data_IF_880246561197
#
_entry.id   IF_880246561197
#
_cell.length_a   1.000
_cell.length_b   1.000
_cell.length_c   1.000
_cell.angle_alpha   90.00
_cell.angle_beta   90.00
_cell.angle_gamma   90.00
#
_symmetry.space_group_name_H-M   'P 1'
#
loop_
_entity.id
_entity.type
_entity.pdbx_description
1 polymer ?
#
# COMPACT_ATOMS: atom_id res chain seq x y z
N UNK A 1 44.98 14.59 -26.02
CA UNK A 1 43.86 13.87 -26.64
C UNK A 1 44.18 12.40 -25.68
N UNK A 2 44.81 11.68 -26.08
CA UNK A 2 45.08 10.41 -25.33
C UNK A 2 44.84 9.63 -24.19
N UNK A 3 45.56 10.67 -23.52
CA UNK A 3 44.97 10.79 -21.80
C UNK A 3 43.60 10.87 -21.39
N UNK A 4 42.50 10.96 -22.29
CA UNK A 4 41.83 11.99 -21.79
C UNK A 4 40.75 11.15 -22.12
N UNK A 5 40.85 10.16 -23.87
CA UNK A 5 40.26 8.79 -23.69
C UNK A 5 40.35 7.03 -23.18
N UNK A 6 41.84 7.26 -22.53
CA UNK A 6 42.10 6.34 -21.88
C UNK A 6 41.15 6.45 -20.48
N UNK A 7 41.38 7.96 -19.91
CA UNK A 7 40.50 7.86 -18.52
C UNK A 7 39.05 7.68 -18.81
N UNK A 8 38.31 8.12 -19.98
CA UNK A 8 37.14 7.74 -20.39
C UNK A 8 36.46 6.46 -20.59
N UNK A 9 37.94 5.52 -20.94
CA UNK A 9 37.57 4.29 -21.29
C UNK A 9 37.40 3.58 -19.47
N UNK A 10 37.99 4.04 -19.62
CA UNK A 10 38.31 3.10 -17.76
C UNK A 10 37.14 3.26 -16.70
N UNK A 11 36.82 4.73 -17.07
CA UNK A 11 35.16 4.67 -16.20
C UNK A 11 34.30 4.33 -16.40
N UNK A 12 34.12 4.01 -17.77
CA UNK A 12 33.47 3.06 -18.60
C UNK A 12 33.40 1.63 -18.46
N UNK A 13 34.88 1.29 -18.39
CA UNK A 13 34.71 -0.07 -17.77
C UNK A 13 34.43 -0.45 -16.27
N UNK A 14 34.51 0.28 -15.54
CA UNK A 14 34.09 0.96 -13.78
C UNK A 14 32.70 0.16 -14.14
N UNK A 15 31.93 1.52 -14.96
CA UNK A 15 30.55 1.76 -15.02
C UNK A 15 30.22 0.20 -15.51
N UNK A 16 30.31 -0.29 -16.40
CA UNK A 16 30.00 -1.72 -16.87
C UNK A 16 29.95 -2.41 -15.29
N UNK A 17 31.29 -2.93 -14.80
CA UNK A 17 31.19 -3.06 -13.31
C UNK A 17 30.31 -3.32 -12.75
N UNK A 18 30.26 -2.10 -11.72
CA UNK A 18 29.50 -1.63 -11.11
C UNK A 18 27.79 -2.27 -11.38
N UNK A 19 27.51 -1.59 -13.21
CA UNK A 19 25.93 -2.24 -13.38
C UNK A 19 25.64 -3.98 -13.34
N UNK A 20 26.64 -4.22 -13.51
CA UNK A 20 26.83 -5.98 -13.85
C UNK A 20 26.53 -6.23 -11.87
N UNK A 21 27.03 -5.76 -10.89
CA UNK A 21 27.08 -6.15 -9.57
C UNK A 21 25.79 -5.62 -9.38
N UNK A 22 25.31 -4.32 -9.44
CA UNK A 22 23.96 -3.95 -9.11
C UNK A 22 22.58 -5.31 -9.34
N UNK A 23 22.99 -5.46 -10.96
CA UNK A 23 21.81 -6.32 -11.74
C UNK A 23 22.02 -7.50 -10.55
N UNK A 24 23.19 -8.29 -10.91
CA UNK A 24 23.34 -9.44 -9.58
C UNK A 24 23.20 -9.22 -8.54
N UNK A 25 22.61 -8.40 -7.71
CA UNK A 25 22.07 -8.09 -6.60
C UNK A 25 20.76 -8.11 -6.65
N UNK A 26 20.47 -6.81 -7.72
CA UNK A 26 18.85 -7.16 -7.70
C UNK A 26 18.58 -8.36 -7.74
N UNK A 27 18.66 -9.77 -8.67
CA UNK A 27 18.26 -10.62 -9.23
C UNK A 27 18.19 -11.41 -7.81
N UNK A 28 19.63 -11.38 -7.02
CA UNK A 28 20.07 -12.03 -6.09
C UNK A 28 19.16 -11.88 -4.59
N UNK A 29 18.81 -10.86 -4.36
CA UNK A 29 18.18 -10.32 -3.23
C UNK A 29 16.98 -10.02 -2.87
N UNK A 30 16.83 -8.75 -3.93
CA UNK A 30 15.97 -7.96 -4.20
C UNK A 30 14.73 -8.89 -4.82
N UNK A 31 14.28 -9.31 -5.94
CA UNK A 31 13.77 -9.78 -6.15
C UNK A 31 13.09 -10.95 -5.40
N UNK A 32 11.66 -10.78 -5.18
CA UNK A 32 10.80 -11.73 -4.82
C UNK A 32 10.44 -12.99 -6.09
N UNK A 33 10.43 -14.00 -5.09
CA UNK A 33 10.33 -15.08 -6.82
C UNK A 33 8.74 -15.24 -6.78
N UNK A 34 8.20 -15.86 -8.29
CA UNK A 34 7.28 -15.92 -8.78
C UNK A 34 6.15 -16.83 -7.65
N UNK A 35 7.18 -18.02 -7.05
CA UNK A 35 6.42 -18.61 -6.72
C UNK A 35 5.79 -18.37 -5.04
N UNK A 36 6.67 -17.71 -4.42
CA UNK A 36 6.49 -17.06 -3.23
C UNK A 36 5.32 -15.44 -3.56
N UNK A 37 5.62 -15.06 -4.61
CA UNK A 37 4.47 -14.16 -4.49
C UNK A 37 2.98 -14.84 -4.96
N UNK A 38 2.70 -15.89 -5.92
CA UNK A 38 1.61 -16.64 -6.23
C UNK A 38 1.50 -17.41 -4.41
N UNK A 39 2.29 -18.00 -4.09
CA UNK A 39 1.84 -18.17 -2.47
C UNK A 39 0.81 -16.94 -1.12
N UNK A 40 1.71 -15.95 -1.60
CA UNK A 40 1.23 -14.90 -0.80
C UNK A 40 -0.20 -14.27 -0.98
N UNK A 41 -0.02 -14.18 -2.37
CA UNK A 41 -1.76 -14.10 -3.06
C UNK A 41 -2.78 -15.41 -2.76
N UNK A 42 -2.32 -16.40 -2.68
CA UNK A 42 -3.33 -17.93 -1.60
C UNK A 42 -3.62 -17.51 -0.81
N UNK A 43 -2.83 -16.58 0.19
CA UNK A 43 -2.66 -16.69 1.45
C UNK A 43 -3.90 -15.57 1.83
N UNK A 44 -3.69 -14.09 0.91
CA UNK A 44 -4.27 -13.02 1.04
C UNK A 44 -6.12 -13.64 0.74
N UNK A 45 -6.09 -14.62 -0.55
CA UNK A 45 -7.33 -14.56 -0.29
C UNK A 45 -7.93 -15.48 0.84
N UNK A 46 -7.19 -16.51 1.10
CA UNK A 46 -7.78 -17.91 2.12
C UNK A 46 -8.33 -17.04 3.06
N UNK A 47 -7.22 -16.45 3.87
CA UNK A 47 -7.08 -15.90 5.20
C UNK A 47 -8.38 -14.11 5.36
N UNK A 48 -7.59 -13.35 4.15
CA UNK A 48 -8.04 -11.79 4.36
C UNK A 48 -9.25 -12.14 3.72
N UNK A 49 -9.38 -12.40 2.29
CA UNK A 49 -10.68 -12.35 1.61
C UNK A 49 -12.02 -13.26 2.17
N UNK A 50 -11.99 -14.24 2.25
CA UNK A 50 -12.63 -15.64 1.80
C UNK A 50 -13.09 -15.49 3.60
N UNK A 51 -12.09 -15.34 4.56
CA UNK A 51 -12.68 -15.23 5.92
C UNK A 51 -12.53 -13.56 6.88
N UNK A 52 -12.12 -13.03 7.15
CA UNK A 52 -11.93 -11.51 7.83
C UNK A 52 -13.24 -10.67 6.60
N UNK A 53 -12.51 -10.43 5.30
CA UNK A 53 -13.67 -9.53 4.71
C UNK A 53 -15.24 -10.16 4.57
N UNK A 54 -15.18 -11.54 4.82
CA UNK A 54 -16.37 -12.33 4.73
C UNK A 54 -17.21 -11.65 6.01
N UNK A 55 -16.67 -12.31 7.08
CA UNK A 55 -17.19 -11.76 8.37
C UNK A 55 -17.11 -10.49 8.38
N UNK A 56 -17.06 -9.34 8.21
CA UNK A 56 -16.63 -8.12 8.26
C UNK A 56 -17.87 -7.68 7.52
N UNK A 57 -18.61 -8.34 6.27
CA UNK A 57 -19.80 -7.52 5.28
C UNK A 57 -21.03 -9.10 5.61
N UNK A 58 -20.78 -9.61 6.63
CA UNK A 58 -22.19 -10.29 7.09
C UNK A 58 -22.43 -8.97 8.64
N UNK A 59 -21.63 -8.94 9.01
CA UNK A 59 -21.44 -8.58 10.97
C UNK A 59 -21.03 -7.16 10.97
N UNK A 60 -20.87 -6.30 10.18
CA UNK A 60 -20.71 -4.46 10.28
C UNK A 60 -21.98 -3.78 9.49
N UNK A 61 -22.17 -2.63 9.99
CA UNK A 61 -23.38 -1.97 9.34
C UNK A 61 -22.67 -0.75 8.28
N UNK A 62 -21.20 -0.69 8.61
CA UNK A 62 -20.44 -0.12 6.87
C UNK A 62 -20.38 -0.98 6.21
N UNK A 63 -21.08 -1.15 5.14
CA UNK A 63 -20.87 -1.89 3.71
C UNK A 63 -19.17 -1.78 3.21
N UNK A 64 -19.04 -2.50 2.74
CA UNK A 64 -17.47 -3.07 2.40
C UNK A 64 -17.88 -2.69 0.49
N UNK A 65 -16.85 -1.82 0.00
CA UNK A 65 -17.42 -1.76 -1.10
C UNK A 65 -16.52 -2.86 -1.98
N UNK A 66 -15.19 -2.72 -2.19
CA UNK A 66 -14.58 -3.57 -2.58
C UNK A 66 -12.93 -3.38 -1.43
N UNK A 67 -12.13 -4.26 -1.87
CA UNK A 67 -10.93 -4.03 -1.65
C UNK A 67 -9.50 -3.42 -2.79
N UNK A 68 -8.58 -2.83 -2.75
CA UNK A 68 -7.88 -2.43 -3.66
C UNK A 68 -6.44 -2.86 -2.59
N UNK A 69 -5.62 -3.84 -3.56
CA UNK A 69 -4.64 -4.53 -3.40
C UNK A 69 -3.65 -3.38 -4.12
N UNK A 70 -2.83 -2.88 -2.63
CA UNK A 70 -1.55 -1.79 -2.95
C UNK A 70 -0.50 -1.71 -2.55
N UNK A 71 -0.01 -0.67 -2.36
CA UNK A 71 1.76 -0.69 -1.74
C UNK A 71 2.62 -1.78 -2.82
N UNK A 72 4.06 -1.84 -2.12
CA UNK A 72 5.14 -1.82 -2.45
C UNK A 72 5.14 -3.32 -3.28
N UNK A 73 4.43 -4.07 -2.63
CA UNK A 73 4.07 -6.00 -3.05
C UNK A 73 3.72 -6.02 -4.78
N UNK A 74 2.29 -5.43 -4.16
CA UNK A 74 1.32 -5.52 -6.02
C UNK A 74 2.23 -4.16 -6.77
N UNK A 75 2.92 -3.38 -5.94
CA UNK A 75 3.81 -2.46 -7.49
C UNK A 75 4.93 -3.26 -7.93
N UNK A 76 5.50 -4.09 -7.46
CA UNK A 76 7.07 -4.94 -8.01
C UNK A 76 7.72 -4.01 -7.48
N UNK A 77 7.95 -3.33 -6.52
CA UNK A 77 8.17 -2.39 -5.39
C UNK A 77 9.39 -2.70 -4.07
N UNK A 78 8.29 -4.17 -4.16
CA UNK A 78 9.08 -5.38 -2.73
C UNK A 78 9.90 -5.51 -2.95
N UNK A 79 10.81 -5.56 -1.96
CA UNK A 79 11.75 -6.39 -1.57
C UNK A 79 12.14 -8.16 -0.75
N UNK A 80 13.06 -8.81 -0.50
CA UNK A 80 12.56 -10.18 0.25
C UNK A 80 12.43 -9.87 1.61
N UNK A 81 13.23 -8.46 1.90
CA UNK A 81 13.18 -8.49 3.03
C UNK A 81 12.19 -7.44 3.97
N UNK A 82 11.30 -7.25 3.06
CA UNK A 82 9.49 -7.17 3.57
C UNK A 82 8.60 -7.69 3.79
N UNK A 83 7.92 -8.31 4.97
CA UNK A 83 7.07 -8.84 5.43
C UNK A 83 5.37 -8.63 5.37
N UNK A 84 4.73 -7.66 4.91
CA UNK A 84 4.17 -7.29 5.14
C UNK A 84 3.08 -7.06 3.55
N UNK A 85 1.58 -7.03 3.69
CA UNK A 85 0.95 -6.95 2.45
C UNK A 85 -0.16 -5.58 2.26
N UNK A 86 -0.28 -4.55 1.97
CA UNK A 86 -1.29 -3.52 1.98
C UNK A 86 -2.46 -3.86 0.88
N UNK A 87 -3.54 -4.12 1.86
CA UNK A 87 -4.87 -4.32 1.00
C UNK A 87 -5.69 -2.99 1.97
N UNK A 88 -6.24 -2.00 0.95
CA UNK A 88 -6.85 -1.26 0.77
C UNK A 88 -8.47 -1.14 1.21
N UNK A 89 -9.26 -1.45 2.32
CA UNK A 89 -10.81 -1.37 2.40
C UNK A 89 -11.58 -0.13 2.26
N UNK A 90 -12.04 -0.39 1.05
CA UNK A 90 -12.92 0.47 0.50
C UNK A 90 -14.33 0.50 1.22
N UNK A 91 -14.71 1.27 1.55
CA UNK A 91 -15.95 1.81 2.62
C UNK A 91 -17.15 2.43 1.29
N UNK A 92 -18.42 1.94 1.72
CA UNK A 92 -19.30 2.35 0.91
C UNK A 92 -20.02 3.38 1.82
N UNK A 93 -20.14 4.91 1.59
CA UNK A 93 -20.86 5.79 2.02
C UNK A 93 -21.39 6.43 1.01
N UNK A 94 -22.76 6.97 1.57
CA UNK A 94 -23.46 7.98 0.87
C UNK A 94 -22.84 9.53 0.77
N UNK A 95 -22.82 9.93 -0.55
CA UNK A 95 -21.79 10.92 -0.97
C UNK A 95 -22.03 12.46 0.05
N UNK A 96 -23.03 12.59 0.84
CA UNK A 96 -24.19 13.56 1.57
C UNK A 96 -23.85 13.00 2.99
N UNK A 97 -23.22 11.88 3.34
CA UNK A 97 -22.81 11.85 4.34
C UNK A 97 -21.37 12.33 5.50
N UNK A 98 -20.35 12.54 4.52
CA UNK A 98 -19.08 12.79 5.41
C UNK A 98 -18.50 14.01 4.49
N UNK A 99 -18.40 14.87 5.43
CA UNK A 99 -17.58 15.99 4.45
C UNK A 99 -16.29 15.99 5.10
N UNK A 100 -14.97 16.41 4.18
CA UNK A 100 -13.70 16.80 4.08
C UNK A 100 -13.40 18.27 4.55
N UNK A 101 -12.85 17.94 5.33
CA UNK A 101 -12.22 19.49 6.27
C UNK A 101 -10.46 19.40 6.15
N UNK A 102 -10.08 20.34 5.94
CA UNK A 102 -8.67 20.67 5.57
C UNK A 102 -8.42 20.37 6.98
N UNK A 103 -6.86 20.27 7.14
CA UNK A 103 -6.32 20.23 8.54
C UNK A 103 -5.47 21.17 8.29
N UNK A 104 -4.87 21.22 9.47
CA UNK A 104 -3.61 22.60 10.08
C UNK A 104 -2.23 21.73 9.62
N UNK A 105 -2.40 19.92 9.41
CA UNK A 105 -1.37 19.17 9.47
C UNK A 105 -1.32 19.04 7.78
N UNK A 106 -0.18 18.96 7.41
CA UNK A 106 -0.12 18.65 6.10
C UNK A 106 -0.24 17.66 5.78
N UNK A 107 -0.80 16.80 4.47
CA UNK A 107 -1.09 15.10 4.06
C UNK A 107 -2.23 14.35 5.01
N UNK A 108 -2.88 15.31 6.00
CA UNK A 108 -3.85 15.17 6.94
C UNK A 108 -5.51 15.57 6.11
N UNK A 109 -6.58 15.01 6.58
CA UNK A 109 -7.69 15.76 6.44
C UNK A 109 -8.95 15.23 7.94
N UNK A 110 -9.80 16.02 7.83
CA UNK A 110 -10.84 15.98 9.00
C UNK A 110 -11.87 15.31 8.45
N UNK A 111 -12.02 14.28 8.97
CA UNK A 111 -13.42 13.80 7.99
C UNK A 111 -14.82 13.64 9.18
N UNK A 112 -15.74 14.69 8.38
CA UNK A 112 -17.28 15.07 9.81
C UNK A 112 -18.10 14.26 8.93
N UNK A 113 -18.33 13.55 10.57
CA UNK A 113 -19.65 12.88 9.90
C UNK A 113 -20.91 13.44 10.33
N UNK A 114 -22.25 13.39 9.23
CA UNK A 114 -23.62 13.68 9.43
C UNK A 114 -23.94 12.91 11.25
N UNK A 115 -25.26 13.57 11.72
CA UNK A 115 -25.89 13.23 12.81
C UNK A 115 -26.53 12.18 11.90
N UNK A 116 -26.93 11.77 10.95
CA UNK A 116 -27.61 11.21 10.36
C UNK A 116 -26.80 9.65 9.82
N UNK A 117 -25.66 9.80 9.77
CA UNK A 117 -24.82 9.12 9.07
C UNK A 117 -24.50 7.41 9.84
N UNK A 118 -24.17 6.47 9.07
CA UNK A 118 -23.65 5.48 9.61
C UNK A 118 -22.54 5.34 10.23
N UNK A 119 -21.45 6.36 10.30
CA UNK A 119 -19.90 6.08 10.33
C UNK A 119 -19.96 7.35 11.80
N UNK A 120 -21.20 7.95 12.24
CA UNK A 120 -21.23 8.92 13.06
C UNK A 120 -21.08 8.21 14.57
N UNK A 121 -21.09 6.97 14.40
CA UNK A 121 -20.83 6.17 15.70
C UNK A 121 -19.23 6.11 16.35
N UNK A 122 -18.41 6.20 14.82
CA UNK A 122 -17.10 6.22 15.14
C UNK A 122 -16.34 7.15 15.34
N UNK A 123 -17.54 8.50 15.11
CA UNK A 123 -16.87 9.78 15.52
C UNK A 123 -16.52 9.95 17.15
N UNK A 124 -15.39 11.41 17.23
CA UNK A 124 -16.08 12.07 18.78
C UNK A 124 -17.35 12.66 18.95
N UNK A 125 -17.50 13.79 20.37
CA UNK A 125 -18.70 14.35 20.09
C UNK A 125 -18.94 15.18 19.75
N UNK A 126 -17.78 15.60 18.99
CA UNK A 126 -17.75 17.05 18.10
C UNK A 126 -17.63 16.70 16.62
N UNK A 127 -17.84 14.91 16.06
CA UNK A 127 -18.48 14.48 15.44
C UNK A 127 -17.37 14.68 13.77
N UNK A 128 -16.11 14.57 14.57
CA UNK A 128 -14.97 13.94 13.71
C UNK A 128 -14.76 12.85 13.84
N UNK A 129 -14.41 11.63 12.56
CA UNK A 129 -14.38 10.52 12.81
C UNK A 129 -13.02 10.30 12.81
N UNK A 130 -13.07 9.15 13.75
CA UNK A 130 -11.80 8.83 14.27
C UNK A 130 -11.40 7.70 13.71
N UNK A 131 -9.76 7.69 13.33
CA UNK A 131 -9.63 6.69 12.80
C UNK A 131 -9.53 5.53 13.63
N UNK A 132 -8.97 5.76 14.59
CA UNK A 132 -8.54 4.47 15.93
C UNK A 132 -10.12 4.00 16.55
N UNK A 133 -11.11 4.24 15.65
CA UNK A 133 -12.57 3.77 16.65
C UNK A 133 -13.18 2.67 15.07
N UNK A 134 -12.91 3.64 14.15
CA UNK A 134 -13.45 2.16 12.78
C UNK A 134 -12.50 0.58 12.99
#
# INVERSE_FOLDING_TARGET
MHQIMAEAEAREEDALTLTKKLRDFSVKYVKISEEDMTLVRKFVKEYIEDKIIMYCRENSKIQILKLEYTGSFYERLKTEAADEVDIMVVFRTQTAEITAIESDVPGYVLLMAKESSVVRKYAWDNGFISPKRI
#
